data_IF_138351903764
#
_entry.id   IF_138351903764
#
_cell.length_a   1.000
_cell.length_b   1.000
_cell.length_c   1.000
_cell.angle_alpha   90.00
_cell.angle_beta   90.00
_cell.angle_gamma   90.00
#
_symmetry.space_group_name_H-M   'P 1'
#
loop_
_entity.id
_entity.type
_entity.pdbx_description
1 polymer ?
#
# COMPACT_ATOMS: atom_id res chain seq x y z
N UNK A 1 11.99 22.32 -2.76
CA UNK A 1 11.20 22.77 -2.83
C UNK A 1 9.92 22.34 -2.58
N UNK A 2 9.30 22.37 -1.13
CA UNK A 2 8.02 21.59 -0.68
C UNK A 2 6.79 21.90 -1.74
N UNK A 3 6.33 21.19 -2.76
CA UNK A 3 5.13 21.08 -3.62
C UNK A 3 4.41 20.74 -2.33
N UNK A 4 3.57 21.84 -1.23
CA UNK A 4 2.47 21.24 -0.92
C UNK A 4 1.54 20.56 -1.60
N UNK A 5 1.41 19.45 -1.18
CA UNK A 5 0.30 18.93 -2.13
C UNK A 5 -1.07 19.49 -1.78
N UNK A 6 -1.49 20.64 -2.78
CA UNK A 6 -2.87 21.43 -2.69
C UNK A 6 -3.42 19.89 -3.53
N UNK A 7 -4.49 19.04 -2.50
CA UNK A 7 -5.36 18.06 -3.42
C UNK A 7 -6.31 19.28 -4.12
N UNK A 8 -5.98 18.59 -5.11
CA UNK A 8 -7.13 19.77 -6.40
C UNK A 8 -8.74 19.37 -6.16
N UNK A 9 -9.17 19.96 -5.78
CA UNK A 9 -10.33 20.03 -5.26
C UNK A 9 -11.50 19.01 -6.17
N UNK A 10 -10.92 19.31 -7.73
CA UNK A 10 -11.64 17.86 -8.55
C UNK A 10 -10.86 16.61 -8.53
N UNK A 11 -9.94 16.61 -8.20
CA UNK A 11 -9.35 15.14 -7.49
C UNK A 11 -10.21 14.56 -6.64
N UNK A 12 -10.55 15.13 -5.87
CA UNK A 12 -11.04 14.75 -4.75
C UNK A 12 -12.77 14.39 -5.13
N UNK A 13 -13.31 14.53 -5.65
CA UNK A 13 -14.63 14.80 -6.34
C UNK A 13 -14.51 13.31 -7.33
N UNK A 14 -13.49 13.22 -8.39
CA UNK A 14 -12.98 12.08 -9.14
C UNK A 14 -13.51 11.11 -8.52
N UNK A 15 -12.83 10.83 -7.05
CA UNK A 15 -12.40 9.66 -6.95
C UNK A 15 -12.86 9.29 -5.46
N UNK A 16 -14.04 10.55 -5.22
CA UNK A 16 -15.28 10.28 -4.39
C UNK A 16 -14.26 10.42 -2.64
N UNK A 17 -13.28 10.75 -2.63
CA UNK A 17 -12.80 11.11 -1.45
C UNK A 17 -13.26 11.94 -0.33
N UNK A 18 -13.28 11.38 0.78
CA UNK A 18 -14.01 11.97 2.23
C UNK A 18 -12.43 12.78 2.73
N UNK A 19 -12.79 13.91 2.93
CA UNK A 19 -12.11 15.03 3.44
C UNK A 19 -11.48 14.76 5.02
N UNK A 20 -12.85 14.47 5.56
CA UNK A 20 -12.70 14.44 6.88
C UNK A 20 -11.90 12.46 7.52
N UNK A 21 -11.97 11.78 6.42
CA UNK A 21 -10.79 10.33 6.47
C UNK A 21 -9.25 10.87 6.39
N UNK A 22 -8.72 9.52 6.34
CA UNK A 22 -7.56 9.55 6.09
C UNK A 22 -7.02 8.49 4.67
N UNK A 23 -6.50 8.68 3.64
CA UNK A 23 -6.72 8.62 2.67
C UNK A 23 -5.31 7.37 1.89
N UNK A 24 -5.83 6.19 2.66
CA UNK A 24 -4.51 4.92 2.15
C UNK A 24 -4.93 3.87 0.92
N UNK A 25 -3.58 3.74 -0.15
CA UNK A 25 -3.87 3.10 -1.01
C UNK A 25 -3.51 1.31 -0.87
N UNK A 26 -4.24 1.17 -1.23
CA UNK A 26 -4.05 -0.46 -1.25
C UNK A 26 -3.86 -0.88 -2.86
N UNK A 27 -2.61 -1.83 -2.46
CA UNK A 27 -2.16 -2.48 -4.22
C UNK A 27 -1.52 -3.80 -4.24
N UNK A 28 -2.54 -4.30 -3.95
CA UNK A 28 -1.83 -6.04 -3.63
C UNK A 28 -1.39 -6.92 -5.04
N UNK A 29 -0.63 -6.08 -6.04
CA UNK A 29 -0.55 -6.56 -6.92
C UNK A 29 -1.36 -6.34 -8.24
N UNK A 30 -0.41 -7.15 -9.72
CA UNK A 30 -0.86 -7.09 -10.63
C UNK A 30 -1.66 -8.75 -11.31
N UNK A 31 -1.10 -9.67 -10.42
CA UNK A 31 -1.61 -11.07 -10.98
C UNK A 31 -2.50 -11.64 -9.85
N UNK A 32 -3.07 -12.60 -10.22
CA UNK A 32 -4.53 -12.89 -9.47
C UNK A 32 -4.16 -13.79 -8.47
N UNK A 33 -2.76 -14.23 -7.97
CA UNK A 33 -2.57 -15.16 -6.95
C UNK A 33 -1.68 -14.14 -6.16
N UNK A 34 -1.29 -13.09 -6.51
CA UNK A 34 -0.51 -12.12 -5.44
C UNK A 34 -1.60 -11.31 -4.93
N UNK A 35 -2.96 -10.75 -5.44
CA UNK A 35 -4.41 -10.26 -4.80
C UNK A 35 -4.74 -11.33 -4.19
N UNK A 36 -5.29 -12.56 -4.60
CA UNK A 36 -5.65 -13.49 -3.18
C UNK A 36 -5.09 -13.69 -2.24
N UNK A 37 -3.64 -13.76 -2.46
CA UNK A 37 -2.50 -13.83 -1.13
C UNK A 37 -2.34 -12.54 -0.02
N UNK A 38 -2.19 -11.55 -0.16
CA UNK A 38 -1.75 -10.41 -0.21
C UNK A 38 -3.48 -9.54 0.74
N UNK A 39 -4.35 -9.23 -1.06
CA UNK A 39 -5.34 -8.27 -0.07
C UNK A 39 -5.94 -8.90 0.77
N UNK A 40 -6.42 -10.12 1.59
CA UNK A 40 -7.44 -10.32 2.62
C UNK A 40 -6.63 -9.77 3.97
N UNK A 41 -4.88 -10.34 3.93
CA UNK A 41 -4.25 -9.31 5.14
C UNK A 41 -4.26 -8.20 4.90
N UNK A 42 -4.21 -7.01 3.60
CA UNK A 42 -3.99 -6.07 3.72
C UNK A 42 -5.61 -5.37 4.13
N UNK A 43 -7.11 -5.73 3.72
CA UNK A 43 -8.18 -5.51 4.41
C UNK A 43 -8.46 -6.25 6.20
N UNK A 44 -7.57 -6.73 6.70
CA UNK A 44 -7.46 -6.91 8.15
C UNK A 44 -6.63 -5.82 8.67
N UNK A 45 -5.25 -5.53 7.96
CA UNK A 45 -4.63 -3.98 8.56
C UNK A 45 -5.71 -2.68 8.55
N UNK A 46 -6.06 -2.72 7.25
CA UNK A 46 -7.16 -1.35 7.31
C UNK A 46 -8.11 -1.30 7.98
N UNK A 47 -9.20 -2.88 8.45
CA UNK A 47 -9.62 -2.48 9.86
C UNK A 47 -9.44 -2.17 11.25
N UNK A 48 -7.62 -2.62 11.66
CA UNK A 48 -7.33 -2.35 12.56
C UNK A 48 -6.85 -0.95 12.25
N UNK A 49 -6.07 -0.90 11.07
CA UNK A 49 -6.13 0.84 10.78
C UNK A 49 -7.44 1.62 11.55
N UNK A 50 -8.68 1.57 10.68
CA UNK A 50 -9.57 2.39 10.94
C UNK A 50 -10.40 2.27 12.35
N UNK A 51 -9.78 1.75 13.03
CA UNK A 51 -10.31 1.68 14.36
C UNK A 51 -9.46 2.87 15.45
N UNK A 52 -8.40 3.03 14.55
CA UNK A 52 -7.38 4.22 15.21
C UNK A 52 -7.40 5.51 14.69
N UNK A 53 -7.54 5.97 12.51
CA UNK A 53 -7.87 6.68 12.75
C UNK A 53 -8.72 6.43 11.27
N UNK A 54 -9.87 6.86 11.18
CA UNK A 54 -10.90 7.03 10.28
C UNK A 54 -9.99 7.14 8.93
N UNK A 55 -10.41 6.19 8.17
CA UNK A 55 -9.86 5.84 7.07
C UNK A 55 -10.67 5.45 5.58
N UNK A 56 -10.31 5.96 4.51
CA UNK A 56 -10.84 5.23 3.25
C UNK A 56 -9.61 4.80 2.76
N UNK A 57 -10.00 3.65 2.00
CA UNK A 57 -9.09 2.78 1.21
C UNK A 57 -9.39 2.68 -0.09
N UNK A 58 -8.67 2.98 -1.01
CA UNK A 58 -8.58 2.78 -2.50
C UNK A 58 -7.43 1.67 -3.18
N UNK A 59 -8.16 1.04 -3.59
CA UNK A 59 -7.27 -0.23 -4.77
C UNK A 59 -7.62 0.08 -6.18
N UNK A 60 -6.67 0.75 -6.57
CA UNK A 60 -6.34 1.33 -7.90
C UNK A 60 -6.71 -0.54 -8.70
N UNK A 61 -7.14 -0.80 -9.51
CA UNK A 61 -7.42 -2.26 -10.42
C UNK A 61 -6.53 -1.81 -11.36
N UNK A 62 -5.31 -3.36 -11.57
CA UNK A 62 -4.70 -3.26 -12.32
C UNK A 62 -5.34 -4.06 -13.45
N UNK A 63 -5.60 -3.37 -14.79
CA UNK A 63 -6.31 -3.85 -15.86
C UNK A 63 -6.27 -5.49 -16.43
N UNK A 64 -5.07 -6.44 -15.78
CA UNK A 64 -5.06 -7.57 -15.89
C UNK A 64 -5.90 -8.31 -14.68
N UNK A 65 -6.46 -7.41 -13.49
CA UNK A 65 -7.14 -8.25 -12.86
C UNK A 65 -8.74 -7.88 -12.80
N UNK A 66 -9.76 -8.70 -12.76
CA UNK A 66 -10.99 -8.88 -12.80
C UNK A 66 -11.59 -8.44 -12.06
N UNK A 67 -12.66 -7.06 -12.03
CA UNK A 67 -13.61 -6.89 -10.74
C UNK A 67 -14.15 -8.30 -9.85
N UNK A 68 -14.53 -8.74 -10.26
CA UNK A 68 -15.02 -10.01 -10.04
C UNK A 68 -13.99 -10.98 -8.44
N UNK A 69 -13.13 -10.95 -9.48
CA UNK A 69 -12.34 -10.99 -8.45
C UNK A 69 -11.81 -10.01 -6.57
N UNK A 70 -12.02 -8.74 -7.12
CA UNK A 70 -11.64 -7.43 -5.98
C UNK A 70 -13.23 -7.70 -5.35
N UNK A 71 -14.46 -7.90 -5.96
CA UNK A 71 -15.79 -8.02 -5.26
C UNK A 71 -15.75 -9.17 -4.43
N UNK A 72 -15.28 -10.62 -4.85
CA UNK A 72 -15.40 -11.61 -4.26
C UNK A 72 -14.43 -11.54 -2.64
N UNK A 73 -13.36 -11.05 -2.57
CA UNK A 73 -12.64 -10.78 -1.24
C UNK A 73 -13.30 -9.67 -0.62
N UNK A 74 -13.63 -8.66 -0.91
CA UNK A 74 -13.99 -7.22 -0.84
C UNK A 74 -15.32 -7.63 -0.09
N UNK A 75 -16.06 -8.14 -0.95
CA UNK A 75 -16.97 -8.23 -0.61
C UNK A 75 -17.71 -8.81 1.71
N UNK A 76 -16.83 -9.35 1.86
CA UNK A 76 -16.98 -9.96 2.95
C UNK A 76 -16.33 -8.83 4.51
N UNK A 77 -16.33 -8.02 3.90
CA UNK A 77 -15.50 -6.82 4.51
C UNK A 77 -16.26 -5.56 5.19
N UNK A 78 -17.48 -5.47 5.81
CA UNK A 78 -18.12 -4.88 6.65
C UNK A 78 -17.46 -4.22 7.49
N UNK A 79 -17.85 -2.98 7.50
CA UNK A 79 -17.28 -1.68 8.32
C UNK A 79 -15.82 -0.73 7.97
N UNK A 80 -15.09 -1.02 6.38
CA UNK A 80 -14.25 -0.28 5.93
C UNK A 80 -14.70 0.63 4.71
N UNK A 81 -14.32 1.44 4.43
CA UNK A 81 -14.74 2.43 3.24
C UNK A 81 -13.82 2.38 2.52
N UNK A 82 -14.18 1.34 1.04
CA UNK A 82 -13.31 0.74 -0.30
C UNK A 82 -14.32 1.34 -1.35
N UNK A 83 -13.17 2.23 -2.02
CA UNK A 83 -13.12 2.24 -3.31
C UNK A 83 -12.19 2.03 -4.56
N UNK A 84 -12.92 1.52 -5.57
CA UNK A 84 -12.17 0.59 -6.16
C UNK A 84 -12.04 1.19 -7.46
N UNK A 85 -11.15 1.73 -8.07
CA UNK A 85 -10.60 2.97 -8.76
C UNK A 85 -10.01 2.09 -10.17
N UNK A 86 -9.97 2.66 -10.98
CA UNK A 86 -9.71 2.35 -12.77
C UNK A 86 -9.03 3.82 -13.43
N UNK A 87 -7.48 3.71 -13.67
CA UNK A 87 -7.36 4.46 -13.75
C UNK A 87 -6.26 5.78 -13.05
N UNK A 88 -5.69 7.05 -13.54
CA UNK A 88 -5.07 7.88 -12.85
C UNK A 88 -4.57 7.50 -11.27
N UNK A 89 -4.22 6.42 -11.76
CA UNK A 89 -2.92 6.09 -10.05
C UNK A 89 -2.27 7.15 -9.79
N UNK A 90 -1.53 7.69 -10.46
CA UNK A 90 -0.33 8.94 -10.10
C UNK A 90 -1.08 10.16 -9.13
N UNK A 91 -2.78 10.33 -9.64
CA UNK A 91 -3.01 11.42 -8.84
C UNK A 91 -3.69 10.71 -7.44
N UNK A 92 -3.97 9.18 -7.48
CA UNK A 92 -4.32 8.98 -6.42
C UNK A 92 -2.70 8.60 -5.51
N UNK A 93 -1.61 8.66 -5.97
CA UNK A 93 -0.75 8.45 -4.94
C UNK A 93 -0.76 9.58 -4.43
N UNK A 94 -0.42 10.72 -5.34
CA UNK A 94 -0.49 12.36 -4.90
C UNK A 94 -1.40 12.40 -3.93
N UNK A 95 -2.92 11.44 -3.79
CA UNK A 95 -3.73 12.33 -2.54
C UNK A 95 -3.47 11.36 -1.26
N UNK A 96 -3.24 10.34 -1.21
CA UNK A 96 -3.26 9.17 -0.21
C UNK A 96 -2.06 9.40 0.33
N UNK A 97 -2.26 9.50 2.03
CA UNK A 97 -1.51 9.73 3.22
C UNK A 97 -0.56 8.51 3.34
N UNK A 98 -0.66 6.74 2.96
CA UNK A 98 -0.08 6.35 2.72
C UNK A 98 -0.31 5.24 2.04
N UNK A 99 0.45 4.26 2.06
CA UNK A 99 0.07 2.80 0.67
C UNK A 99 0.76 1.67 1.18
N UNK A 100 0.24 0.60 1.01
CA UNK A 100 0.67 -0.57 1.21
C UNK A 100 0.77 -1.21 -0.41
N UNK A 101 1.83 -1.57 -0.45
CA UNK A 101 1.68 -2.10 -1.67
C UNK A 101 2.65 -3.55 -1.62
N UNK A 102 2.33 -4.31 -2.74
CA UNK A 102 3.27 -5.73 -3.05
C UNK A 102 3.85 -4.82 -3.97
N UNK A 103 5.45 -6.03 -3.79
CA UNK A 103 6.52 -5.63 -3.96
C UNK A 103 6.29 -5.56 -6.00
N UNK A 104 7.34 -5.08 -6.35
CA UNK A 104 7.77 -4.32 -7.98
C UNK A 104 7.86 -3.25 -8.34
N UNK A 105 7.18 -2.75 -9.31
CA UNK A 105 7.84 -1.31 -9.96
C UNK A 105 6.79 0.11 -9.30
N UNK A 106 5.45 -0.67 -9.02
CA UNK A 106 4.89 0.51 -7.52
C UNK A 106 5.51 1.10 -6.53
N UNK A 107 6.27 0.06 -6.35
CA UNK A 107 7.10 0.52 -4.64
C UNK A 107 7.58 1.86 -5.28
N UNK A 108 8.55 1.47 -6.77
CA UNK A 108 9.82 2.61 -7.14
C UNK A 108 8.74 4.12 -6.81
N UNK A 109 7.22 3.95 -7.93
CA UNK A 109 6.52 5.03 -8.23
C UNK A 109 5.85 5.79 -6.70
N UNK A 110 5.83 4.81 -6.31
CA UNK A 110 5.23 5.69 -4.66
C UNK A 110 6.42 6.24 -3.74
N UNK A 111 7.69 5.70 -4.06
CA UNK A 111 8.60 6.34 -3.63
C UNK A 111 8.98 7.72 -4.27
N UNK A 112 8.80 7.73 -5.82
CA UNK A 112 9.15 9.05 -6.47
C UNK A 112 7.97 9.90 -6.20
N UNK A 113 6.51 9.70 -6.18
CA UNK A 113 5.82 10.39 -5.44
C UNK A 113 5.81 10.78 -3.96
N UNK A 114 6.82 10.66 -3.32
CA UNK A 114 7.10 10.86 -1.65
C UNK A 114 5.94 10.45 -0.89
N UNK A 115 5.18 8.75 -1.38
CA UNK A 115 3.97 8.43 -0.49
C UNK A 115 4.97 7.47 0.21
N UNK A 116 4.56 7.84 1.46
CA UNK A 116 4.98 6.85 2.48
C UNK A 116 4.74 5.29 2.39
N UNK A 117 5.14 4.47 1.91
CA UNK A 117 4.51 2.74 1.67
C UNK A 117 5.32 2.02 2.57
N UNK A 118 4.59 0.87 3.07
CA UNK A 118 4.58 -0.31 3.57
C UNK A 118 4.67 -1.36 2.20
N UNK A 119 5.92 -2.03 2.03
CA UNK A 119 5.97 -3.13 1.18
C UNK A 119 5.50 -4.54 2.12
N UNK A 120 4.63 -5.00 1.03
CA UNK A 120 4.39 -6.45 1.59
C UNK A 120 4.37 -7.52 0.84
N UNK A 121 5.07 -8.74 0.79
CA UNK A 121 5.26 -9.65 -0.14
C UNK A 121 5.30 -11.03 0.08
N UNK A 122 4.60 -11.86 -0.39
CA UNK A 122 4.69 -13.59 -0.40
C UNK A 122 5.02 -14.38 -1.72
N UNK A 123 5.47 -15.03 -1.79
CA UNK A 123 5.70 -16.17 -2.63
C UNK A 123 5.40 -17.70 -1.97
N UNK A 124 5.05 -18.19 -2.77
CA UNK A 124 5.21 -19.48 -2.85
C UNK A 124 6.11 -20.19 -1.88
N UNK A 125 5.51 -20.83 -1.10
CA UNK A 125 6.53 -21.41 -0.15
C UNK A 125 7.85 -22.03 -0.91
N UNK A 126 7.86 -22.87 -1.76
CA UNK A 126 8.27 -23.89 -2.28
C UNK A 126 9.76 -22.15 -3.10
N UNK A 127 9.16 -21.33 -3.73
CA UNK A 127 10.07 -20.57 -4.32
C UNK A 127 10.24 -20.04 -3.14
N UNK A 128 9.95 -19.18 -2.02
CA UNK A 128 10.67 -18.52 -1.46
C UNK A 128 11.90 -19.22 -0.03
N UNK A 129 11.38 -20.85 0.00
CA UNK A 129 12.75 -22.15 0.52
C UNK A 129 13.96 -21.88 -0.68
N UNK A 130 13.53 -21.62 -2.22
CA UNK A 130 14.63 -21.41 -2.92
C UNK A 130 15.78 -20.35 -2.87
N UNK A 131 14.44 -19.44 -3.11
CA UNK A 131 14.81 -17.99 -2.55
C UNK A 131 16.09 -17.69 -1.85
N UNK A 132 15.45 -18.66 -0.51
CA UNK A 132 16.34 -17.69 0.67
C UNK A 132 17.87 -18.52 0.27
N UNK A 133 18.01 -19.64 0.29
CA UNK A 133 18.97 -20.47 -0.16
C UNK A 133 20.53 -20.11 -1.56
N UNK A 134 19.34 -19.57 -2.79
CA UNK A 134 20.13 -18.93 -3.88
C UNK A 134 20.39 -17.78 -4.05
N UNK A 135 19.24 -16.38 -3.29
CA UNK A 135 19.27 -15.35 -3.30
C UNK A 135 19.89 -14.55 -2.54
N UNK A 136 21.17 -13.96 -2.37
CA UNK A 136 21.82 -13.13 -1.80
C UNK A 136 21.34 -11.76 -1.72
N UNK A 137 19.92 -11.34 -1.91
CA UNK A 137 19.70 -9.87 -2.15
C UNK A 137 18.98 -9.80 -0.31
N UNK A 138 19.61 -8.37 0.08
CA UNK A 138 19.22 -7.87 1.57
C UNK A 138 17.89 -7.29 1.34
N UNK A 139 17.31 -7.03 -0.34
CA UNK A 139 16.15 -6.15 0.04
C UNK A 139 15.20 -6.90 -0.98
N UNK A 140 13.73 -6.57 -0.75
CA UNK A 140 13.00 -7.26 -1.97
C UNK A 140 12.49 -6.10 -3.05
N UNK A 141 11.86 -5.01 -2.35
CA UNK A 141 12.09 -3.43 -3.13
C UNK A 141 13.01 -3.25 -3.54
N UNK A 142 12.76 -2.48 -5.05
CA UNK A 142 13.43 -1.24 -5.78
C UNK A 142 13.78 -0.34 -5.06
N UNK A 143 13.13 0.33 -4.27
CA UNK A 143 13.96 1.58 -3.33
C UNK A 143 15.00 1.39 -2.49
N UNK A 144 14.76 0.04 -1.92
CA UNK A 144 15.84 0.11 -0.97
C UNK A 144 16.70 -1.23 -1.72
N UNK A 145 16.47 -1.50 -2.82
CA UNK A 145 17.80 -2.33 -3.56
C UNK A 145 18.48 -1.26 -4.35
N UNK A 146 18.04 -0.37 -4.85
CA UNK A 146 18.93 1.00 -5.02
C UNK A 146 19.64 1.93 -4.76
N UNK A 147 19.07 2.36 -3.50
CA UNK A 147 19.59 3.19 -2.33
C UNK A 147 20.55 2.08 -1.75
N UNK A 148 20.60 0.96 -1.51
CA UNK A 148 21.39 -0.34 -0.73
C UNK A 148 21.07 0.13 0.72
N UNK A 149 20.28 0.50 0.99
CA UNK A 149 19.66 0.86 2.81
C UNK A 149 18.09 0.82 2.60
N UNK A 150 17.18 0.80 3.97
CA UNK A 150 16.08 0.69 3.71
C UNK A 150 15.34 1.96 4.25
N UNK A 151 14.78 2.24 3.08
CA UNK A 151 13.95 3.53 3.26
C UNK A 151 12.37 3.26 3.23
N UNK A 152 11.63 1.78 2.18
CA UNK A 152 10.65 1.53 2.52
C UNK A 152 10.84 0.23 3.66
N UNK A 153 10.15 0.32 5.03
CA UNK A 153 10.08 -1.08 5.43
C UNK A 153 9.23 -1.87 4.44
N UNK A 154 9.75 -3.25 4.55
CA UNK A 154 9.73 -4.63 4.02
C UNK A 154 9.17 -5.62 4.99
N UNK A 155 8.09 -6.10 4.50
CA UNK A 155 7.34 -7.21 5.39
C UNK A 155 7.27 -8.46 4.49
N UNK A 156 8.11 -9.56 5.00
CA UNK A 156 8.04 -10.67 3.75
C UNK A 156 7.33 -11.87 4.44
N UNK A 157 6.98 -12.62 3.95
CA UNK A 157 6.20 -13.91 4.64
C UNK A 157 5.24 -13.58 5.68
N UNK A 158 5.98 -14.25 7.32
CA UNK A 158 5.37 -14.37 7.86
C UNK A 158 5.27 -13.07 8.37
N UNK A 159 5.99 -12.17 8.06
CA UNK A 159 5.89 -10.79 8.81
C UNK A 159 4.38 -10.22 8.16
N UNK A 160 4.55 -10.80 7.03
CA UNK A 160 2.77 -10.14 6.47
C UNK A 160 2.03 -10.04 7.13
N UNK A 161 1.85 -9.38 8.78
CA UNK A 161 0.38 -9.53 9.16
C UNK A 161 -0.24 -8.38 9.38
N UNK A 162 -1.55 -8.22 9.88
CA UNK A 162 -2.66 -7.06 9.78
C UNK A 162 -1.85 -6.17 11.17
N UNK A 163 -1.22 -6.84 12.31
CA UNK A 163 -0.78 -5.84 13.25
C UNK A 163 0.30 -5.73 13.15
N UNK A 164 1.31 -5.87 12.28
CA UNK A 164 2.53 -4.88 12.11
C UNK A 164 2.13 -4.02 10.82
N UNK A 165 1.38 -4.79 9.63
CA UNK A 165 1.10 -3.35 8.67
C UNK A 165 0.72 -2.34 9.15
N UNK A 166 0.35 -2.47 10.33
CA UNK A 166 -0.97 -1.34 11.08
C UNK A 166 -0.01 -0.23 11.98
N UNK A 167 0.99 -0.91 12.62
CA UNK A 167 1.60 -0.55 13.54
C UNK A 167 2.69 0.06 12.72
N UNK A 168 3.57 0.06 10.90
CA UNK A 168 3.90 0.60 10.43
C UNK A 168 3.60 2.14 10.12
N UNK A 169 2.01 2.06 9.49
CA UNK A 169 1.54 2.80 8.85
C UNK A 169 0.71 3.82 9.68
N UNK A 170 0.07 3.36 10.71
CA UNK A 170 -0.50 4.36 11.68
C UNK A 170 0.04 5.71 12.68
N UNK A 171 1.92 5.81 12.79
CA UNK A 171 2.57 6.97 12.75
C UNK A 171 2.55 7.56 11.74
N UNK A 172 2.69 6.80 10.85
CA UNK A 172 2.10 8.18 9.26
C UNK A 172 1.25 8.81 9.43
N UNK A 173 -0.13 8.57 9.75
CA UNK A 173 -1.39 8.97 9.80
C UNK A 173 -1.95 9.81 11.30
N UNK A 174 -0.93 9.80 11.75
CA UNK A 174 -1.23 10.13 13.12
C UNK A 174 0.08 11.34 14.01
N UNK A 175 1.28 11.23 12.48
CA UNK A 175 1.92 12.06 13.51
C UNK A 175 2.77 12.80 11.96
N UNK A 176 2.54 14.18 11.67
CA UNK A 176 3.41 14.62 10.42
C UNK A 176 4.48 14.76 10.77
N UNK A 177 5.22 14.53 11.80
CA UNK A 177 6.70 14.69 11.64
C UNK A 177 7.51 13.31 11.29
N UNK A 178 7.22 12.20 11.71
CA UNK A 178 6.89 10.96 11.49
C UNK A 178 6.74 10.54 10.10
N UNK A 179 5.55 10.86 9.11
CA UNK A 179 5.40 11.19 7.95
C UNK A 179 6.48 11.92 7.15
N UNK A 180 6.92 12.98 7.72
CA UNK A 180 8.04 13.86 6.94
C UNK A 180 9.90 13.08 7.34
N UNK A 181 9.75 12.57 8.21
CA UNK A 181 11.07 11.41 8.23
C UNK A 181 11.08 10.74 7.18
N UNK A 182 10.43 10.02 7.30
CA UNK A 182 9.74 9.03 5.91
C UNK A 182 10.02 9.34 4.45
N UNK A 183 9.70 10.38 4.59
CA UNK A 183 9.54 11.20 3.40
C UNK A 183 11.12 11.83 2.79
N UNK A 184 11.51 12.00 3.91
CA UNK A 184 13.31 12.82 3.55
C UNK A 184 14.28 11.30 3.40
N UNK A 185 13.80 10.14 3.61
CA UNK A 185 15.04 9.21 4.03
C UNK A 185 15.02 8.74 2.31
#
# INVERSE_FOLDING_TARGET
IRRQRQMCIRDREYFRADPDKKHILLMPGSRGNEVRGLLPTMLDAAREINKKAPSQFFIPRASTISLSLLHSIIGHNPGIDIEITEGARYDLMGMCDACIASSGTATLETALMELPTVLVYRLAPFTWFLAKHLVHVKYAGLPNLLLQREVTPELLQDEVTPDHISSLVLPWLLNPAAREANVEE
#
